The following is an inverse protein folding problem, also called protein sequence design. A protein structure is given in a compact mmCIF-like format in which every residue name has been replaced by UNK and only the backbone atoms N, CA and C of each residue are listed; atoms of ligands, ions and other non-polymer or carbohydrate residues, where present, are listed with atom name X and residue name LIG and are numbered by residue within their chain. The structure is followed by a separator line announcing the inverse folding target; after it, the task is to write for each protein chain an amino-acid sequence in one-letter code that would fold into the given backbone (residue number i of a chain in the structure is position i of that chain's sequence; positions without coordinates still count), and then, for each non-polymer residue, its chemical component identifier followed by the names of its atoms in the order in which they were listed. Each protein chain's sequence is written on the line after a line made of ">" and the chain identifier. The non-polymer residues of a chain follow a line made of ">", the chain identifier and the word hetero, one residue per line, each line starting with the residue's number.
data_IF_555107243973
#
_entry.id   IF_555107243973
#
_cell.length_a   1.000
_cell.length_b   1.000
_cell.length_c   1.000
_cell.angle_alpha   90.00
_cell.angle_beta   90.00
_cell.angle_gamma   90.00
#
_symmetry.space_group_name_H-M   'P 1'
#
loop_
_entity.id
_entity.type
_entity.pdbx_description
1 polymer ?
#
# COMPACT_ATOMS: atom_id res chain seq x y z
N UNK A 1 27.12 9.98 0.65
CA UNK A 1 27.60 11.22 1.43
C UNK A 1 26.10 12.34 1.73
N UNK A 2 25.83 12.52 2.39
CA UNK A 2 24.63 13.65 2.15
C UNK A 2 22.83 13.02 2.68
N UNK A 3 23.11 12.20 3.10
CA UNK A 3 21.75 12.18 3.98
C UNK A 3 21.73 12.39 5.22
N UNK A 4 20.76 12.91 5.68
CA UNK A 4 20.76 13.11 7.41
C UNK A 4 20.10 12.30 7.76
N UNK A 5 20.49 12.03 9.14
CA UNK A 5 20.02 10.98 9.70
C UNK A 5 20.21 11.48 11.29
N UNK A 6 18.51 11.07 11.85
CA UNK A 6 18.14 11.58 13.17
C UNK A 6 18.18 10.21 13.96
N UNK A 7 18.75 10.17 15.05
CA UNK A 7 19.06 8.62 16.00
C UNK A 7 18.23 9.38 17.25
N UNK A 8 17.20 9.12 17.93
CA UNK A 8 16.61 9.15 19.39
C UNK A 8 17.40 8.13 19.92
N UNK A 9 18.19 8.45 21.53
CA UNK A 9 18.12 8.09 22.38
C UNK A 9 19.08 8.41 23.49
N UNK A 10 19.48 8.00 24.67
CA UNK A 10 20.68 8.35 25.47
C UNK A 10 21.66 8.20 25.19
N UNK A 11 22.34 9.42 25.44
CA UNK A 11 23.75 9.25 25.18
C UNK A 11 24.91 9.06 26.19
N UNK A 12 25.87 7.74 26.61
CA UNK A 12 26.92 7.08 27.33
C UNK A 12 27.91 7.91 26.75
N UNK A 13 28.86 8.44 28.09
CA UNK A 13 30.45 8.42 27.65
C UNK A 13 31.51 7.20 27.33
N UNK A 14 31.38 6.49 26.79
CA UNK A 14 31.91 5.24 26.64
C UNK A 14 33.85 5.71 26.93
N UNK A 15 34.42 5.04 27.80
CA UNK A 15 35.81 5.43 28.06
C UNK A 15 35.76 7.15 28.82
N UNK A 16 35.31 8.19 29.03
CA UNK A 16 34.82 8.71 28.87
C UNK A 16 35.49 10.30 27.80
N UNK A 17 35.71 9.57 26.59
CA UNK A 17 36.13 10.54 25.15
C UNK A 17 35.25 10.12 24.06
N UNK A 18 34.24 9.40 24.50
CA UNK A 18 33.44 8.51 23.16
C UNK A 18 32.14 8.96 23.43
N UNK A 19 30.82 10.12 22.89
CA UNK A 19 29.59 9.64 23.07
C UNK A 19 28.97 8.66 22.42
N UNK A 20 28.42 7.71 22.87
CA UNK A 20 27.96 6.67 22.64
C UNK A 20 26.29 6.76 22.76
N UNK A 21 25.64 5.69 21.76
CA UNK A 21 24.24 5.33 22.10
C UNK A 21 24.06 4.45 23.25
N UNK A 22 23.40 4.69 24.24
CA UNK A 22 23.27 3.20 25.39
C UNK A 22 22.86 2.10 24.60
N UNK A 23 23.01 0.88 24.88
CA UNK A 23 22.30 0.09 24.35
C UNK A 23 21.00 -0.39 24.44
N UNK A 24 20.29 -0.35 23.94
CA UNK A 24 18.81 -0.68 23.88
C UNK A 24 17.98 0.52 23.76
N UNK A 25 18.60 1.43 23.91
CA UNK A 25 18.14 2.54 24.45
C UNK A 25 17.81 3.74 23.30
N UNK A 26 18.31 3.19 21.73
CA UNK A 26 18.36 3.98 20.61
C UNK A 26 17.80 3.67 19.14
N UNK A 27 17.30 4.62 18.88
CA UNK A 27 16.34 4.05 17.81
C UNK A 27 16.38 5.20 16.87
N UNK A 28 16.07 4.78 15.22
CA UNK A 28 16.70 5.33 14.39
C UNK A 28 15.32 6.49 14.31
N UNK A 29 14.97 8.00 14.34
CA UNK A 29 14.12 8.72 14.73
C UNK A 29 13.30 8.77 12.94
N UNK A 30 14.77 9.37 12.28
CA UNK A 30 14.17 9.67 10.79
C UNK A 30 15.58 9.62 10.59
N UNK A 31 15.62 9.13 8.59
CA UNK A 31 16.41 8.90 7.89
C UNK A 31 15.77 10.19 6.13
N UNK A 32 16.86 11.02 6.28
CA UNK A 32 16.47 11.78 4.73
C UNK A 32 17.53 11.49 4.00
N UNK A 33 17.44 10.87 2.89
CA UNK A 33 18.46 10.48 1.84
C UNK A 33 18.56 11.29 1.18
N UNK A 34 19.50 12.02 0.43
CA UNK A 34 19.68 12.76 -0.59
C UNK A 34 19.65 12.22 -1.60
N UNK A 35 19.24 10.85 -2.27
CA UNK A 35 19.01 10.40 -3.21
C UNK A 35 18.15 9.25 -3.42
N UNK A 36 16.92 9.83 -2.98
CA UNK A 36 15.73 8.55 -3.27
C UNK A 36 15.45 8.02 -1.71
N UNK A 37 14.47 7.69 -1.49
CA UNK A 37 13.79 6.98 -0.76
C UNK A 37 13.44 7.75 1.05
N UNK A 38 12.24 8.50 1.05
CA UNK A 38 11.85 8.58 2.55
C UNK A 38 11.40 7.48 3.37
N UNK A 39 12.11 7.13 4.18
CA UNK A 39 11.73 6.20 5.38
C UNK A 39 11.19 6.37 6.30
N UNK A 40 10.19 6.09 6.90
CA UNK A 40 9.00 5.79 7.75
C UNK A 40 9.16 7.04 8.82
N UNK A 41 7.71 7.79 8.97
CA UNK A 41 7.32 7.70 10.56
C UNK A 41 6.48 7.22 10.97
N UNK A 42 6.83 6.62 12.36
CA UNK A 42 6.28 6.07 13.26
C UNK A 42 4.86 6.71 13.43
N UNK A 43 3.92 6.38 12.61
CA UNK A 43 2.74 6.13 13.62
C UNK A 43 1.47 4.87 13.29
N UNK A 44 1.28 4.57 14.72
CA UNK A 44 0.42 3.18 14.21
C UNK A 44 -0.56 3.33 13.54
N UNK A 45 -0.68 3.14 12.11
CA UNK A 45 -2.15 3.47 11.76
C UNK A 45 -1.88 4.12 10.43
N UNK A 46 -0.91 3.94 9.23
CA UNK A 46 -0.88 4.24 7.82
C UNK A 46 0.05 5.46 7.81
N UNK A 47 1.18 4.30 7.56
CA UNK A 47 2.57 4.77 7.08
C UNK A 47 2.28 5.33 5.69
N UNK A 48 2.89 6.44 5.17
CA UNK A 48 3.18 6.82 3.91
C UNK A 48 4.03 5.99 3.57
N UNK A 49 3.63 5.16 2.20
CA UNK A 49 4.49 4.30 0.95
C UNK A 49 4.32 4.99 -0.68
N UNK A 50 5.31 4.77 -0.86
CA UNK A 50 5.14 4.75 -2.32
C UNK A 50 6.94 5.77 -2.99
N UNK A 51 6.68 5.20 -4.14
CA UNK A 51 8.41 5.92 -5.55
C UNK A 51 7.46 6.22 -6.28
N UNK A 52 7.78 7.65 -6.54
CA UNK A 52 6.87 8.58 -7.56
C UNK A 52 8.09 8.68 -8.22
N UNK A 53 7.89 8.44 -10.33
CA UNK A 53 8.67 8.27 -11.19
C UNK A 53 8.06 8.89 -12.03
N UNK A 54 8.41 9.97 -12.27
CA UNK A 54 7.66 11.01 -13.72
C UNK A 54 6.31 11.17 -13.14
N UNK A 55 5.02 10.73 -14.15
CA UNK A 55 4.00 10.77 -13.76
C UNK A 55 3.04 9.66 -13.22
N UNK A 56 4.00 9.03 -12.33
CA UNK A 56 3.57 7.18 -11.79
C UNK A 56 3.94 7.50 -10.60
N UNK A 57 3.36 6.82 -9.53
CA UNK A 57 3.79 6.52 -8.56
C UNK A 57 3.20 4.41 -8.18
N UNK A 58 4.79 4.39 -8.11
CA UNK A 58 4.58 2.74 -7.30
C UNK A 58 4.59 2.79 -5.83
N UNK A 59 4.01 1.95 -5.26
CA UNK A 59 3.41 1.27 -3.83
C UNK A 59 3.85 -0.40 -3.74
N UNK A 60 4.44 -0.17 -2.58
CA UNK A 60 4.46 -1.60 -2.19
C UNK A 60 2.99 -2.49 -1.25
N UNK A 61 2.12 -3.08 -0.85
CA UNK A 61 1.54 -3.32 0.06
C UNK A 61 2.62 -3.34 1.61
N UNK A 62 3.89 -3.80 1.79
CA UNK A 62 5.53 -3.65 2.85
C UNK A 62 5.31 -2.63 3.34
N UNK A 63 5.40 -1.65 2.02
CA UNK A 63 6.19 -0.20 1.95
C UNK A 63 5.63 0.71 3.61
N UNK A 64 3.78 0.38 3.77
CA UNK A 64 3.09 0.92 4.86
C UNK A 64 3.33 0.31 5.94
N UNK A 65 4.18 -0.42 6.54
CA UNK A 65 4.77 -1.04 7.60
C UNK A 65 3.75 -1.98 8.57
N UNK A 66 2.91 -2.28 7.80
CA UNK A 66 1.50 -2.63 8.48
C UNK A 66 1.81 -4.09 9.36
N UNK A 67 1.16 -4.44 10.54
CA UNK A 67 0.75 -5.62 11.01
C UNK A 67 0.21 -6.41 10.70
N UNK A 68 0.16 -7.74 10.45
CA UNK A 68 -0.27 -8.89 10.02
C UNK A 68 -1.64 -8.71 11.03
N UNK A 69 -2.84 -9.06 9.62
CA UNK A 69 -4.33 -8.82 9.73
C UNK A 69 -4.77 -7.69 9.91
N UNK A 70 -3.70 -6.51 9.94
CA UNK A 70 -4.45 -5.41 9.63
C UNK A 70 -5.76 -4.83 8.99
N UNK A 71 -7.00 -4.08 9.85
CA UNK A 71 -8.02 -3.91 9.00
C UNK A 71 -7.43 -2.59 8.34
N UNK A 72 -8.02 -2.41 7.10
CA UNK A 72 -8.00 -1.17 6.13
C UNK A 72 -8.96 -0.32 5.80
N UNK A 73 -10.24 -0.72 6.75
CA UNK A 73 -11.66 -0.09 6.46
C UNK A 73 -11.70 1.51 7.39
N UNK A 74 -10.63 1.27 8.51
CA UNK A 74 -10.63 2.32 9.61
C UNK A 74 -9.92 3.51 8.98
N UNK A 75 -8.79 3.19 8.50
CA UNK A 75 -7.58 4.73 8.20
C UNK A 75 -7.45 4.58 6.80
N UNK A 76 -7.51 3.51 6.00
CA UNK A 76 -7.01 3.37 4.56
C UNK A 76 -5.68 3.58 4.59
N UNK A 77 -5.10 3.94 3.18
CA UNK A 77 -3.47 4.15 3.09
C UNK A 77 -3.49 5.79 2.68
N UNK A 78 -2.24 6.19 2.87
CA UNK A 78 -1.62 7.84 2.23
C UNK A 78 -0.77 7.02 1.62
N UNK A 79 -0.49 7.54 0.03
CA UNK A 79 0.83 7.40 -0.51
C UNK A 79 1.80 8.71 -0.22
N UNK A 80 3.14 8.79 -0.68
CA UNK A 80 4.07 9.69 -0.77
C UNK A 80 3.39 11.15 -1.56
N UNK A 81 2.61 11.24 -2.86
CA UNK A 81 2.25 12.26 -3.73
C UNK A 81 0.93 12.95 -3.06
N UNK A 82 0.45 11.93 -2.23
CA UNK A 82 -0.83 12.56 -1.38
C UNK A 82 -1.90 11.75 -1.67
N UNK A 83 -1.75 10.86 -2.82
CA UNK A 83 -3.18 10.31 -3.26
C UNK A 83 -3.16 8.98 -2.02
N UNK A 84 -5.21 8.99 -1.65
CA UNK A 84 -5.62 8.15 -0.95
C UNK A 84 -5.79 6.95 -1.28
N UNK A 85 -6.28 6.18 -0.30
CA UNK A 85 -7.04 4.89 -0.74
C UNK A 85 -7.48 4.24 0.36
N UNK A 86 -8.73 4.47 0.35
CA UNK A 86 -10.08 3.84 1.13
C UNK A 86 -10.50 2.43 0.72
N UNK A 87 -11.00 1.83 1.94
CA UNK A 87 -11.64 -0.11 1.70
C UNK A 87 -12.75 0.47 2.54
N UNK A 88 -13.90 -0.24 1.86
CA UNK A 88 -14.59 -1.06 2.49
C UNK A 88 -15.41 -2.65 1.91
N UNK A 89 -15.80 -2.78 3.07
CA UNK A 89 -16.36 -4.31 3.43
C UNK A 89 -17.41 -5.00 2.21
N UNK A 90 -18.19 -3.73 1.88
CA UNK A 90 -19.05 -4.39 0.62
C UNK A 90 -20.14 -5.24 1.12
N UNK A 91 -20.13 -5.23 2.11
CA UNK A 91 -21.84 -5.59 2.48
C UNK A 91 -21.16 -8.28 2.45
N UNK A 92 -19.58 -7.61 3.10
CA UNK A 92 -18.95 -9.21 3.30
C UNK A 92 -18.54 -8.93 4.58
N UNK A 93 -18.49 -9.59 5.60
CA UNK A 93 -17.72 -9.74 6.46
C UNK A 93 -16.42 -9.76 7.58
N UNK A 94 -15.71 -9.88 6.00
CA UNK A 94 -14.33 -10.12 6.21
C UNK A 94 -14.01 -8.67 4.99
N UNK A 95 -13.92 -7.88 6.20
CA UNK A 95 -13.39 -6.22 5.34
C UNK A 95 -11.84 -6.72 4.87
N UNK A 96 -11.02 -5.77 3.95
CA UNK A 96 -9.80 -5.76 3.35
C UNK A 96 -8.86 -5.64 4.06
N UNK A 97 -7.83 -6.24 4.12
CA UNK A 97 -6.87 -6.57 5.14
C UNK A 97 -5.67 -6.67 4.83
N UNK A 98 -4.42 -6.40 5.47
CA UNK A 98 -3.02 -6.40 5.25
C UNK A 98 -2.82 -7.67 5.59
N UNK A 99 -2.03 -8.68 5.14
CA UNK A 99 -1.03 -9.90 5.69
C UNK A 99 0.05 -10.13 5.14
N UNK A 100 1.26 -10.47 6.39
CA UNK A 100 2.54 -10.66 6.21
C UNK A 100 3.06 -11.54 5.03
N UNK A 101 1.58 -12.38 5.54
CA UNK A 101 1.82 -13.88 4.67
C UNK A 101 1.44 -13.47 2.88
N UNK A 102 2.71 -13.36 2.21
CA UNK A 102 2.59 -13.00 0.77
C UNK A 102 2.63 -11.55 0.74
N UNK A 103 2.76 -10.68 1.84
CA UNK A 103 3.22 -9.40 2.04
C UNK A 103 1.95 -8.44 1.08
N UNK A 104 1.03 -8.96 1.32
CA UNK A 104 -0.07 -8.55 0.41
C UNK A 104 -1.42 -7.57 0.57
N UNK A 105 -2.38 -7.03 0.40
CA UNK A 105 -3.25 -6.11 0.80
C UNK A 105 -4.67 -6.91 0.12
N UNK A 106 -5.13 -8.08 0.79
CA UNK A 106 -6.57 -8.70 0.65
C UNK A 106 -7.37 -8.11 0.85
N UNK A 107 -8.31 -7.86 -0.93
CA UNK A 107 -9.86 -7.35 -1.01
C UNK A 107 -10.57 -9.43 -0.90
N UNK A 108 -11.39 -9.28 -0.47
CA UNK A 108 -12.55 -10.33 -0.34
C UNK A 108 -13.94 -10.33 -1.18
N UNK A 109 -14.47 -10.99 -1.34
CA UNK A 109 -15.48 -10.73 -2.39
C UNK A 109 -16.34 -9.73 -2.07
N UNK A 110 -17.32 -8.59 -2.38
CA UNK A 110 -17.61 -7.44 -2.85
C UNK A 110 -16.80 -6.62 -2.20
N UNK A 111 -15.51 -6.41 -1.46
CA UNK A 111 -14.44 -5.40 -0.77
C UNK A 111 -14.57 -4.60 -1.71
N UNK A 112 -14.40 -3.27 -1.75
CA UNK A 112 -14.13 -2.15 -2.37
C UNK A 112 -12.90 -1.49 -2.21
N UNK A 113 -11.85 -0.89 -2.91
CA UNK A 113 -10.71 0.30 -2.97
C UNK A 113 -11.23 1.25 -3.06
N UNK A 114 -11.46 2.64 -2.64
CA UNK A 114 -11.35 3.84 -3.78
C UNK A 114 -9.38 4.53 -3.55
N UNK A 115 -9.75 4.80 -4.97
CA UNK A 115 -8.40 5.66 -5.13
C UNK A 115 -8.97 6.86 -5.36
N UNK A 116 -7.77 8.06 -4.50
CA UNK A 116 -8.63 9.42 -4.55
C UNK A 116 -6.99 9.97 -4.47
N UNK A 117 -7.06 11.25 -5.77
CA UNK A 117 -5.85 11.99 -6.12
C UNK A 117 -6.14 13.21 -5.96
N UNK A 118 -5.34 14.65 -6.14
CA UNK A 118 -5.67 15.59 -7.03
C UNK A 118 -5.07 15.80 -8.42
N UNK A 119 -4.73 14.35 -8.47
CA UNK A 119 -4.10 14.50 -10.15
C UNK A 119 -4.94 13.72 -10.87
N UNK A 120 -5.29 13.97 -12.11
CA UNK A 120 -5.82 12.80 -12.85
C UNK A 120 -5.67 11.74 -13.06
N UNK A 121 -6.42 10.54 -12.77
CA UNK A 121 -5.78 9.23 -12.51
C UNK A 121 -6.15 8.58 -14.25
N UNK A 122 -4.56 8.10 -14.79
CA UNK A 122 -5.07 7.79 -16.45
C UNK A 122 -5.86 6.24 -16.15
N UNK A 123 -4.86 5.29 -15.59
CA UNK A 123 -4.34 4.21 -15.05
C UNK A 123 -3.80 3.64 -13.99
N UNK A 124 -4.65 2.07 -13.16
CA UNK A 124 -3.96 1.22 -11.93
C UNK A 124 -3.50 0.60 -12.32
N UNK A 125 -2.26 0.12 -12.03
CA UNK A 125 -2.07 -1.72 -12.51
C UNK A 125 -1.64 -2.09 -11.22
N UNK A 126 -2.56 -3.18 -10.75
CA UNK A 126 -1.80 -4.03 -9.51
C UNK A 126 -1.23 -5.09 -10.12
N UNK A 127 -0.29 -5.96 -9.16
CA UNK A 127 0.36 -7.01 -9.47
C UNK A 127 -0.04 -7.71 -8.06
N UNK A 128 -0.82 -8.70 -8.40
CA UNK A 128 -1.44 -9.90 -7.13
C UNK A 128 0.06 -10.47 -7.46
N UNK A 129 -0.06 -11.38 -6.18
CA UNK A 129 0.03 -12.72 -5.06
C UNK A 129 -0.86 -13.72 -5.17
N UNK A 130 -0.35 -15.18 -5.96
CA UNK A 130 -0.76 -16.27 -5.33
C UNK A 130 -0.75 -16.79 -4.05
N UNK A 131 -1.39 -17.60 -3.37
CA UNK A 131 -1.49 -18.65 -2.32
C UNK A 131 -1.89 -19.70 -2.64
N UNK A 132 -1.42 -20.44 -1.99
CA UNK A 132 -1.99 -22.04 -2.23
C UNK A 132 -3.10 -22.47 -2.25
N UNK A 133 -3.60 -22.71 -3.05
CA UNK A 133 -5.41 -23.12 -3.78
C UNK A 133 -6.03 -21.90 -3.66
N UNK A 134 -6.01 -21.23 -3.69
CA UNK A 134 -6.70 -19.60 -3.95
C UNK A 134 -6.49 -18.77 -5.08
N UNK A 135 -7.32 -18.55 -5.91
CA UNK A 135 -7.00 -17.68 -6.98
C UNK A 135 -7.27 -16.34 -6.50
N UNK A 136 -5.88 -15.78 -6.54
CA UNK A 136 -5.69 -14.42 -5.89
C UNK A 136 -6.17 -13.28 -7.04
N UNK A 137 -6.59 -13.32 -7.85
CA UNK A 137 -6.94 -11.96 -8.61
C UNK A 137 -9.04 -11.98 -9.15
N UNK A 138 -9.30 -12.75 -7.98
CA UNK A 138 -11.19 -12.63 -7.90
C UNK A 138 -11.98 -13.47 -8.63
N UNK A 139 -11.14 -14.78 -9.29
CA UNK A 139 -11.23 -15.39 -10.47
C UNK A 139 -11.52 -14.41 -11.88
N UNK A 140 -11.28 -13.29 -12.26
CA UNK A 140 -11.38 -11.91 -13.45
C UNK A 140 -12.48 -11.78 -12.65
N UNK A 141 -13.65 -11.06 -11.96
CA UNK A 141 -14.72 -10.99 -11.79
C UNK A 141 -14.08 -9.29 -10.72
N UNK A 142 -13.51 -8.26 -11.38
CA UNK A 142 -13.29 -7.31 -10.55
C UNK A 142 -13.67 -5.88 -11.55
N UNK A 143 -14.05 -5.19 -11.22
CA UNK A 143 -14.84 -3.79 -11.54
C UNK A 143 -14.13 -3.03 -10.82
N UNK A 144 -14.25 -1.49 -12.22
CA UNK A 144 -13.08 -0.35 -11.78
C UNK A 144 -15.01 0.37 -12.49
N UNK A 145 -15.11 1.63 -11.77
CA UNK A 145 -15.79 2.93 -11.56
C UNK A 145 -14.88 4.34 -11.50
N UNK A 146 -14.58 4.89 -12.07
CA UNK A 146 -14.78 5.16 -13.74
C UNK A 146 -13.40 4.54 -14.11
N UNK A 147 -13.28 3.62 -15.58
CA UNK A 147 -12.60 2.82 -15.89
C UNK A 147 -12.94 1.41 -16.27
N UNK A 148 -11.60 0.80 -17.20
CA UNK A 148 -12.46 -0.54 -17.95
C UNK A 148 -10.98 -1.42 -17.18
N UNK A 149 -10.92 -2.84 -16.75
CA UNK A 149 -10.78 -3.40 -16.19
C UNK A 149 -10.31 -4.77 -17.49
N UNK A 150 -8.85 -5.40 -17.23
CA UNK A 150 -8.56 -6.15 -18.13
C UNK A 150 -7.62 -6.95 -16.59
N UNK A 151 -8.05 -8.46 -16.83
CA UNK A 151 -7.00 -9.63 -16.24
C UNK A 151 -6.01 -10.23 -16.96
N UNK A 152 -4.80 -9.98 -16.55
CA UNK A 152 -3.78 -10.52 -17.55
C UNK A 152 -3.00 -11.41 -15.77
N UNK A 153 -2.93 -12.72 -16.20
CA UNK A 153 -2.52 -13.78 -14.94
C UNK A 153 -2.52 -12.93 -13.84
N UNK A 154 -1.72 -12.51 -12.88
CA UNK A 154 -1.54 -11.91 -11.10
C UNK A 154 -1.49 -10.77 -11.43
N UNK A 155 -2.12 -9.42 -12.92
CA UNK A 155 -1.74 -8.39 -13.44
C UNK A 155 -3.12 -7.86 -13.54
N UNK A 156 -3.81 -7.07 -12.56
CA UNK A 156 -5.04 -6.56 -12.91
C UNK A 156 -4.58 -4.91 -13.87
N UNK A 157 -4.88 -4.93 -14.67
CA UNK A 157 -4.99 -3.36 -15.59
C UNK A 157 -6.55 -2.85 -15.37
N UNK A 158 -6.34 -1.65 -14.82
CA UNK A 158 -7.46 -0.74 -14.65
C UNK A 158 -6.99 0.59 -16.09
N UNK A 159 -7.43 0.72 -17.18
CA UNK A 159 -7.86 1.71 -18.15
C UNK A 159 -8.42 2.53 -17.91
N UNK A 160 -8.46 3.38 -18.90
CA UNK A 160 -9.76 4.56 -19.28
C UNK A 160 -10.38 5.34 -18.06
N UNK A 161 -9.70 5.99 -17.05
CA UNK A 161 -9.90 6.16 -15.45
C UNK A 161 -10.60 7.77 -15.72
N UNK A 162 -9.24 8.58 -16.07
CA UNK A 162 -9.68 9.97 -16.53
C UNK A 162 -10.16 10.98 -15.85
N UNK A 163 -10.00 10.63 -14.47
CA UNK A 163 -11.10 10.94 -13.26
C UNK A 163 -9.55 11.38 -11.97
N UNK A 164 -10.12 12.01 -11.17
CA UNK A 164 -9.16 11.97 -9.79
C UNK A 164 -9.90 10.94 -8.70
N UNK A 165 -10.56 9.97 -9.07
CA UNK A 165 -10.97 9.05 -8.06
C UNK A 165 -11.42 7.74 -9.28
N UNK A 166 -11.16 6.86 -8.79
CA UNK A 166 -11.64 5.46 -9.34
C UNK A 166 -12.00 4.13 -7.92
N UNK A 167 -13.14 3.36 -7.86
CA UNK A 167 -13.61 2.97 -6.95
C UNK A 167 -12.86 1.38 -8.04
N UNK A 168 -12.14 0.67 -7.26
CA UNK A 168 -11.77 -0.66 -7.76
C UNK A 168 -12.52 -1.64 -7.18
N UNK A 169 -13.50 -3.20 -7.60
CA UNK A 169 -14.29 -3.52 -6.94
C UNK A 169 -13.76 -5.01 -7.06
N UNK A 170 -14.00 -6.19 -5.74
CA UNK A 170 -14.27 -7.29 -6.26
C UNK A 170 -15.55 -7.75 -6.21
N UNK A 171 -15.79 -8.02 -7.64
CA UNK A 171 -17.31 -8.28 -8.05
C UNK A 171 -18.26 -9.41 -8.23
N UNK A 172 -16.83 -10.42 -7.35
CA UNK A 172 -17.18 -11.81 -7.10
C UNK A 172 -18.56 -11.71 -6.43
N UNK A 173 -19.67 -12.56 -6.97
CA UNK A 173 -21.00 -12.28 -6.49
C UNK A 173 -21.15 -13.63 -4.47
N UNK A 174 -20.35 -14.56 -5.00
CA UNK A 174 -19.97 -15.04 -3.19
C UNK A 174 -19.40 -13.95 -2.26
N UNK A 175 -19.88 -14.53 -0.97
CA UNK A 175 -19.10 -13.89 0.42
C UNK A 175 -18.11 -14.73 0.77
N UNK A 176 -17.86 -15.87 0.40
CA UNK A 176 -16.48 -16.63 1.06
C UNK A 176 -15.22 -16.07 1.22
N UNK A 177 -14.39 -16.36 1.58
CA UNK A 177 -13.06 -16.56 1.23
C UNK A 177 -12.11 -16.34 0.85
N UNK A 178 -12.98 -17.26 -0.18
CA UNK A 178 -12.42 -17.81 -1.87
C UNK A 178 -12.92 -16.53 -2.98
N UNK A 179 -11.63 -16.37 -4.00
CA UNK A 179 -11.71 -16.15 -4.55
C UNK A 179 -11.48 -14.19 -4.60
N UNK A 180 -10.46 -14.09 -3.60
CA UNK A 180 -9.77 -12.68 -2.83
C UNK A 180 -9.13 -12.11 -4.30
N UNK A 181 -8.53 -10.77 -4.61
CA UNK A 181 -8.34 -9.89 -4.93
C UNK A 181 -7.01 -9.94 -3.71
N UNK A 182 -6.07 -10.74 -3.83
CA UNK A 182 -4.60 -10.11 -3.43
C UNK A 182 -3.68 -9.49 -4.45
N UNK A 183 -3.49 -8.12 -4.17
CA UNK A 183 -2.18 -7.17 -4.37
C UNK A 183 -1.29 -7.09 -3.50
N UNK A 184 -0.14 -7.00 -4.18
CA UNK A 184 1.94 -6.75 -3.00
C UNK A 184 1.90 -5.58 -3.87
N UNK A 185 1.21 -5.09 -4.86
CA UNK A 185 2.18 -4.00 -5.25
C UNK A 185 0.86 -2.94 -6.68
N UNK A 186 1.17 -1.94 -6.26
CA UNK A 186 0.27 -0.98 -7.39
C UNK A 186 1.23 0.04 -8.03
N UNK A 187 0.80 0.41 -8.97
CA UNK A 187 1.58 1.29 -10.17
C UNK A 187 -0.19 1.86 -10.54
N UNK A 188 0.10 3.32 -10.38
CA UNK A 188 -0.77 4.64 -10.30
C UNK A 188 -0.05 5.67 -11.70
N UNK A 189 -0.63 5.92 -12.63
CA UNK A 189 -0.23 6.77 -13.72
C UNK A 189 -0.87 7.97 -13.68
N UNK A 190 -0.48 8.85 -13.83
CA UNK A 190 -1.34 10.56 -13.86
C UNK A 190 -1.28 10.68 -14.92
N UNK A 191 -2.24 11.87 -15.79
CA UNK A 191 -2.22 12.24 -17.19
C UNK A 191 -1.35 13.49 -17.24
N UNK A 192 -0.25 14.03 -17.97
CA UNK A 192 0.10 14.67 -17.99
C UNK A 192 -0.54 16.62 -17.87
#
# INVERSE_FOLDING_TARGET
>A
VGDEVVVYGSVTNYMGNTPETATGEAYLYSLKSNGGSTGGDDNPGGGTGGDVSGNSITVTASAFGLENAYDLTASGLTLTDGTTVTFEAGGNTNGPKYYTSGTAIRMYPKNTMKISSSKTIKSVVLNCVEASGTKCVADGKIDATPGSVAVDNLTVNVTSINSKETTITNSNPNTGTVNQLRWSSMVITYAE
#
